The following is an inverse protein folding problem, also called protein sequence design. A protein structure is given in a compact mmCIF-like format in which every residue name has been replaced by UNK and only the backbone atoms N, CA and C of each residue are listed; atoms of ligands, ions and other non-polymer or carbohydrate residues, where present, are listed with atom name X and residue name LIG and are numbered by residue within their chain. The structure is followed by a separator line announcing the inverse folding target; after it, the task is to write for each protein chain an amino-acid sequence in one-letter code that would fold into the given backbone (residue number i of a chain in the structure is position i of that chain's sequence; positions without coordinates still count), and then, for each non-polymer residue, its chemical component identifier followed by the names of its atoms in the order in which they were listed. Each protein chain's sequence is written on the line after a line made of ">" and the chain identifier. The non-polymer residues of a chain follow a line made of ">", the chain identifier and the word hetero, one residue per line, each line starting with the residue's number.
data_IF_260572066902
#
_entry.id   IF_260572066902
#
_cell.length_a   1.000
_cell.length_b   1.000
_cell.length_c   1.000
_cell.angle_alpha   90.00
_cell.angle_beta   90.00
_cell.angle_gamma   90.00
#
_symmetry.space_group_name_H-M   'P 1'
#
loop_
_entity.id
_entity.type
_entity.pdbx_description
1 polymer ?
#
# COMPACT_ATOMS: atom_id res chain seq x y z
N UNK A 1 2.42 4.25 -10.62
CA UNK A 1 1.66 3.70 -10.67
C UNK A 1 2.70 2.07 -10.14
N UNK A 2 2.63 1.00 -9.75
CA UNK A 2 2.76 0.10 -9.83
C UNK A 2 2.51 -1.35 -10.32
N UNK A 3 3.00 -2.05 -11.20
CA UNK A 3 2.97 -3.32 -11.24
C UNK A 3 3.36 -4.33 -10.26
N UNK A 4 3.00 -5.07 -9.42
CA UNK A 4 3.66 -6.17 -9.01
C UNK A 4 2.55 -7.63 -8.87
N UNK A 5 3.20 -9.26 -8.27
CA UNK A 5 2.51 -10.33 -8.74
C UNK A 5 2.10 -10.06 -7.29
N UNK A 6 0.47 -10.33 -7.30
CA UNK A 6 -0.28 -10.51 -6.22
C UNK A 6 0.17 -11.62 -5.19
N UNK A 7 1.17 -11.30 -4.11
CA UNK A 7 1.60 -11.94 -2.74
C UNK A 7 2.21 -11.21 -2.29
N UNK A 8 2.13 -11.89 -0.86
CA UNK A 8 2.24 -11.35 0.13
C UNK A 8 1.58 -9.41 0.67
N UNK A 9 2.65 -9.15 0.89
CA UNK A 9 2.32 -7.65 0.99
C UNK A 9 1.53 -6.69 0.05
N UNK A 10 1.58 -7.05 -1.07
CA UNK A 10 1.53 -5.82 -2.34
C UNK A 10 -0.14 -5.57 -2.13
N UNK A 11 -0.93 -6.37 -1.83
CA UNK A 11 -2.37 -6.15 -1.22
C UNK A 11 -2.58 -5.22 -0.28
N UNK A 12 -1.88 -5.11 0.57
CA UNK A 12 -1.66 -4.13 1.41
C UNK A 12 -0.94 -2.68 0.81
N UNK A 13 -0.04 -2.91 0.08
CA UNK A 13 0.65 -1.30 -0.27
C UNK A 13 -0.42 -0.81 -1.46
N UNK A 14 -0.84 -1.98 -2.41
CA UNK A 14 -1.19 -1.30 -4.23
C UNK A 14 -2.81 -1.64 -3.71
N UNK A 15 -3.46 -0.68 -4.14
CA UNK A 15 -4.85 -0.44 -4.59
C UNK A 15 -5.27 -0.46 -6.03
N UNK A 16 -5.58 -1.99 -6.57
CA UNK A 16 -5.48 -2.39 -7.36
C UNK A 16 -6.82 -1.76 -8.22
N UNK A 17 -5.94 -1.07 -9.82
CA UNK A 17 -7.18 -0.06 -10.34
C UNK A 17 -6.81 1.47 -9.69
N UNK A 18 -6.29 1.38 -9.00
CA UNK A 18 -6.13 3.11 -8.56
C UNK A 18 -4.36 3.15 -8.16
N UNK A 19 -3.77 2.42 -7.83
CA UNK A 19 -2.53 3.18 -7.35
C UNK A 19 -1.06 2.05 -8.54
N UNK A 20 -2.06 1.14 -8.85
CA UNK A 20 -1.66 -0.10 -9.73
C UNK A 20 -2.30 -1.25 -10.46
N UNK A 21 -1.30 -2.38 -10.54
CA UNK A 21 -2.20 -3.19 -10.61
C UNK A 21 -1.36 -4.78 -9.99
N UNK A 22 -2.08 -5.51 -9.35
CA UNK A 22 -2.01 -6.73 -9.41
C UNK A 22 -2.47 -8.06 -10.24
N UNK A 23 -1.43 -8.67 -10.26
CA UNK A 23 -1.19 -9.80 -11.48
C UNK A 23 -0.39 -11.04 -11.54
N UNK A 24 -1.31 -12.19 -11.62
CA UNK A 24 -0.70 -13.72 -11.27
C UNK A 24 0.65 -14.08 -12.17
N UNK A 25 0.69 -13.23 -13.15
CA UNK A 25 1.63 -14.25 -13.91
C UNK A 25 2.65 -13.03 -14.88
N UNK A 26 3.46 -13.23 -15.55
CA UNK A 26 3.77 -12.10 -16.63
C UNK A 26 2.71 -11.78 -17.67
N UNK A 27 2.37 -12.83 -18.32
CA UNK A 27 1.28 -12.26 -19.37
C UNK A 27 0.62 -11.10 -18.98
N UNK A 28 -0.22 -11.46 -17.90
CA UNK A 28 -1.02 -10.06 -17.02
C UNK A 28 -0.45 -8.98 -17.09
N UNK A 29 0.91 -9.06 -16.15
CA UNK A 29 1.53 -7.99 -16.45
C UNK A 29 2.22 -7.62 -17.70
N UNK A 30 2.41 -8.23 -18.41
CA UNK A 30 2.35 -7.36 -19.80
C UNK A 30 1.24 -6.31 -20.14
N UNK A 31 -0.19 -6.98 -20.25
CA UNK A 31 -0.63 -6.83 -20.34
C UNK A 31 -1.53 -4.89 -19.46
N UNK A 32 -1.40 -5.73 -18.40
CA UNK A 32 -1.28 -4.44 -17.44
C UNK A 32 -0.44 -2.77 -17.82
N UNK A 33 0.82 -3.21 -18.34
CA UNK A 33 1.51 -1.94 -19.38
C UNK A 33 0.68 -1.14 -19.63
N UNK A 34 -0.11 -1.70 -20.88
CA UNK A 34 -0.99 -0.75 -21.68
C UNK A 34 -1.93 -0.24 -21.12
N UNK A 35 -2.09 -0.68 -19.61
CA UNK A 35 -3.62 -0.14 -18.69
C UNK A 35 -2.79 0.76 -18.09
N UNK A 36 -1.65 1.39 -17.99
CA UNK A 36 -0.85 1.84 -17.19
C UNK A 36 -1.64 3.56 -16.91
N UNK A 37 -1.99 4.44 -17.95
CA UNK A 37 -2.45 5.32 -18.59
C UNK A 37 -4.13 5.86 -18.20
N UNK A 38 -4.65 4.34 -17.82
CA UNK A 38 -5.62 4.58 -16.98
C UNK A 38 -5.21 4.94 -15.01
N UNK A 39 -4.25 5.30 -14.87
CA UNK A 39 -3.93 5.31 -13.28
C UNK A 39 -3.49 6.95 -13.20
N UNK A 40 -4.03 7.53 -12.54
CA UNK A 40 -4.21 8.81 -12.21
C UNK A 40 -2.84 9.14 -10.96
N UNK A 41 -1.32 9.66 -11.76
CA UNK A 41 0.25 9.59 -10.54
C UNK A 41 0.13 10.44 -9.46
N UNK A 42 -0.51 11.40 -9.36
CA UNK A 42 -1.58 12.12 -8.17
C UNK A 42 -2.03 11.01 -7.01
N UNK A 43 -2.89 10.46 -7.60
CA UNK A 43 -3.65 9.54 -6.54
C UNK A 43 -2.52 8.43 -5.67
N UNK A 44 -1.77 7.82 -6.49
CA UNK A 44 -0.16 6.67 -6.31
C UNK A 44 -0.01 7.53 -5.01
N UNK A 45 0.31 8.94 -5.37
CA UNK A 45 1.33 9.49 -4.48
C UNK A 45 0.70 10.28 -3.16
N UNK A 46 -0.74 10.32 -3.36
CA UNK A 46 -1.94 11.08 -2.15
C UNK A 46 -2.08 9.05 -1.41
N UNK A 47 -2.05 8.15 -2.22
CA UNK A 47 -1.96 6.97 -1.01
C UNK A 47 -0.61 6.35 -0.40
N UNK A 48 0.13 7.04 -0.30
CA UNK A 48 1.38 6.47 -0.02
C UNK A 48 1.73 7.70 1.11
N UNK A 49 1.40 9.48 1.16
CA UNK A 49 1.53 10.09 2.34
C UNK A 49 0.29 9.88 3.37
N UNK A 50 -1.09 9.25 2.57
CA UNK A 50 -1.91 9.07 3.67
C UNK A 50 -1.74 7.79 4.69
N UNK A 51 -1.04 7.00 4.05
CA UNK A 51 -1.09 5.35 4.73
C UNK A 51 0.38 4.99 4.82
N UNK A 52 1.99 5.58 4.58
CA UNK A 52 2.73 5.13 4.14
C UNK A 52 3.71 6.69 4.77
N UNK A 53 3.25 7.18 5.21
CA UNK A 53 4.17 8.40 5.63
C UNK A 53 5.22 7.90 6.66
N UNK A 54 5.83 8.61 7.45
CA UNK A 54 6.38 8.41 8.75
C UNK A 54 5.82 8.80 9.94
N UNK A 55 4.93 10.32 9.59
CA UNK A 55 3.74 10.04 10.57
C UNK A 55 2.99 9.28 10.60
N UNK A 56 2.75 8.39 9.58
CA UNK A 56 1.44 7.27 10.01
C UNK A 56 2.32 5.90 10.25
N UNK A 57 3.35 5.92 10.87
CA UNK A 57 4.03 4.71 11.27
C UNK A 57 4.29 5.05 12.45
N UNK A 58 4.66 6.55 13.06
CA UNK A 58 5.27 6.59 14.14
C UNK A 58 3.66 6.73 15.33
N UNK A 59 2.68 7.23 14.86
CA UNK A 59 0.98 7.13 15.29
C UNK A 59 1.46 5.64 15.30
N UNK A 60 1.26 4.67 14.60
CA UNK A 60 1.27 3.21 14.91
C UNK A 60 1.91 2.80 15.67
N UNK A 61 3.23 3.09 16.18
CA UNK A 61 3.89 2.50 17.46
C UNK A 61 3.56 3.27 18.27
N UNK A 62 3.30 4.89 18.42
CA UNK A 62 3.02 4.96 19.33
C UNK A 62 1.49 4.71 20.40
N UNK A 63 0.71 4.38 19.61
CA UNK A 63 -0.47 3.52 19.78
C UNK A 63 -0.06 2.39 20.24
N UNK A 64 0.72 1.55 19.83
CA UNK A 64 0.94 -0.04 20.42
C UNK A 64 1.45 0.20 21.35
N UNK A 65 2.93 1.09 21.89
CA UNK A 65 3.52 1.41 23.20
C UNK A 65 2.16 1.47 24.44
N UNK A 66 1.55 2.46 23.86
CA UNK A 66 0.23 2.89 24.95
C UNK A 66 -0.39 1.81 25.24
N UNK A 67 -0.59 0.76 24.54
CA UNK A 67 -1.78 -0.08 24.61
C UNK A 67 -0.96 -1.56 25.37
N UNK A 68 0.63 -1.30 25.57
CA UNK A 68 1.10 -2.18 26.30
C UNK A 68 1.28 -1.68 27.86
N UNK A 69 1.61 -0.20 27.90
CA UNK A 69 1.99 0.43 29.13
C UNK A 69 0.12 0.10 29.82
N UNK A 70 -0.62 0.08 29.21
CA UNK A 70 -2.09 -0.16 29.62
C UNK A 70 -2.42 -1.43 30.22
N UNK A 71 -1.92 -2.36 29.35
CA UNK A 71 -1.99 -4.03 29.74
C UNK A 71 -1.11 -4.42 31.12
N UNK A 72 0.17 -3.67 31.18
CA UNK A 72 0.90 -3.87 32.29
C UNK A 72 0.52 -3.14 33.59
N UNK A 73 -0.07 -2.17 33.71
CA UNK A 73 -0.82 -1.40 34.54
C UNK A 73 -2.01 -2.25 35.09
N UNK A 74 -2.26 -2.94 34.96
CA UNK A 74 -3.53 -3.53 35.23
C UNK A 74 -3.53 -4.60 35.71
#
# INVERSE_FOLDING_TARGET
>A
PVIAMDRGSCREVIAHGKTGFLVNNTDQAAAAVAKIDQINRPDCRKHVEENFSIDCMVKGYEKVYQQIFEKEAG
#
